data_IF_382928406824
#
_entry.id   IF_382928406824
#
_cell.length_a   1.000
_cell.length_b   1.000
_cell.length_c   1.000
_cell.angle_alpha   90.00
_cell.angle_beta   90.00
_cell.angle_gamma   90.00
#
_symmetry.space_group_name_H-M   'P 1'
#
loop_
_entity.id
_entity.type
_entity.pdbx_description
1 polymer ?
#
# COMPACT_ATOMS: atom_id res chain seq x y z
N UNK A 1 8.39 -31.43 50.51
CA UNK A 1 7.22 -30.68 50.75
C UNK A 1 7.18 -29.27 50.54
N UNK A 2 6.86 -28.75 49.35
CA UNK A 2 6.99 -27.47 48.96
C UNK A 2 5.54 -26.51 49.19
N UNK A 3 5.89 -25.26 49.65
CA UNK A 3 4.84 -24.33 49.54
C UNK A 3 4.36 -24.34 48.61
N UNK A 4 2.74 -24.36 48.19
CA UNK A 4 1.68 -23.45 47.13
C UNK A 4 1.50 -22.49 47.75
N UNK A 5 2.07 -21.55 47.35
CA UNK A 5 1.39 -19.86 47.20
C UNK A 5 2.21 -18.59 46.74
N UNK A 6 2.24 -18.80 45.13
CA UNK A 6 2.23 -17.71 44.87
C UNK A 6 1.56 -17.85 43.15
N UNK A 7 0.76 -18.41 42.92
CA UNK A 7 0.33 -18.68 41.32
C UNK A 7 -0.73 -17.11 41.06
N UNK A 8 -0.95 -16.33 42.01
CA UNK A 8 -1.73 -14.98 41.94
C UNK A 8 -0.97 -14.20 41.43
N UNK A 9 -0.39 -13.69 41.21
CA UNK A 9 0.30 -12.39 40.99
C UNK A 9 0.75 -12.44 39.54
N UNK A 10 0.45 -13.25 39.15
CA UNK A 10 0.94 -13.29 37.43
C UNK A 10 0.10 -13.05 36.08
N UNK A 11 -1.27 -13.39 37.15
CA UNK A 11 -2.55 -12.76 35.85
C UNK A 11 -3.29 -11.50 35.67
N UNK A 12 -2.87 -10.51 36.26
CA UNK A 12 -3.00 -8.98 36.60
C UNK A 12 -2.01 -8.16 35.74
N UNK A 13 -0.85 -8.47 34.98
CA UNK A 13 0.37 -7.55 34.13
C UNK A 13 0.23 -7.76 32.59
N UNK A 14 -0.85 -8.68 32.18
CA UNK A 14 -0.97 -8.60 30.79
C UNK A 14 -1.87 -7.85 30.16
N UNK A 15 -3.01 -7.45 30.56
CA UNK A 15 -4.37 -6.39 30.57
C UNK A 15 -4.27 -5.02 30.18
N UNK A 16 -3.18 -4.58 30.75
CA UNK A 16 -2.74 -2.92 29.86
C UNK A 16 -1.77 -3.08 28.82
N UNK A 17 -1.85 -3.45 27.88
CA UNK A 17 -2.02 -3.05 26.42
C UNK A 17 -2.69 -1.72 25.96
N UNK A 18 -2.28 -0.70 26.38
CA UNK A 18 -2.00 0.29 26.35
C UNK A 18 -2.86 0.92 24.74
N UNK A 19 -3.75 1.42 25.12
CA UNK A 19 -5.00 2.09 24.06
C UNK A 19 -3.95 3.87 24.00
N UNK A 20 -3.49 3.70 23.91
CA UNK A 20 -2.84 4.87 23.66
C UNK A 20 -3.56 5.89 22.25
N UNK A 21 -4.73 6.18 22.53
CA UNK A 21 -5.64 7.29 21.76
C UNK A 21 -4.42 8.22 21.27
N UNK A 22 -4.07 8.31 20.03
CA UNK A 22 -3.30 9.40 19.56
C UNK A 22 -4.45 10.08 19.89
N UNK A 23 -4.04 11.03 20.98
CA UNK A 23 -4.57 12.72 20.84
C UNK A 23 -3.49 13.67 20.44
N UNK A 24 -2.92 13.15 19.35
CA UNK A 24 -1.83 14.40 18.72
C UNK A 24 -3.30 15.23 17.80
N UNK A 25 -3.57 15.96 18.04
CA UNK A 25 -4.57 16.99 17.16
C UNK A 25 -4.27 16.94 15.81
N UNK A 26 -5.50 16.81 14.81
CA UNK A 26 -4.65 16.55 13.20
C UNK A 26 -3.59 17.75 12.97
N UNK A 27 -2.47 17.33 12.39
CA UNK A 27 -1.54 18.32 12.04
C UNK A 27 -2.58 19.88 11.12
N UNK A 28 -1.51 20.63 11.50
CA UNK A 28 -1.88 21.67 11.26
C UNK A 28 -2.40 22.15 10.06
N UNK A 29 -2.31 21.68 8.70
CA UNK A 29 -3.27 21.64 7.33
C UNK A 29 -4.08 21.48 7.86
N UNK A 30 -5.25 20.83 8.50
CA UNK A 30 -6.08 20.38 8.53
C UNK A 30 -7.11 21.49 8.81
N UNK A 31 -6.36 22.27 9.35
CA UNK A 31 -7.37 23.02 9.92
C UNK A 31 -6.97 25.03 9.02
N UNK A 32 -5.97 24.96 7.82
CA UNK A 32 -5.93 26.13 7.08
C UNK A 32 -6.19 25.24 6.10
N UNK A 33 -6.90 25.82 5.18
CA UNK A 33 -7.14 25.72 3.60
C UNK A 33 -6.25 27.03 3.21
N UNK A 34 -5.54 28.11 3.62
CA UNK A 34 -5.16 28.56 3.02
C UNK A 34 -3.40 28.31 2.57
N UNK A 35 -3.10 26.73 3.15
CA UNK A 35 -1.86 26.89 3.03
C UNK A 35 -1.90 25.55 2.32
N UNK A 36 -2.00 25.07 1.17
CA UNK A 36 -1.80 23.29 1.29
C UNK A 36 -0.42 23.00 1.41
N UNK A 37 -0.06 21.69 1.49
CA UNK A 37 1.53 20.79 1.82
C UNK A 37 1.62 20.93 0.46
N UNK A 38 3.04 21.25 0.38
CA UNK A 38 3.76 21.21 -0.96
C UNK A 38 3.72 20.53 -2.04
N UNK A 39 3.34 20.43 -2.91
CA UNK A 39 3.67 19.36 -4.52
C UNK A 39 4.67 18.81 -4.40
N UNK A 40 4.94 17.78 -4.86
CA UNK A 40 5.80 16.70 -5.46
C UNK A 40 6.73 17.87 -6.07
N UNK A 41 6.01 18.38 -6.93
CA UNK A 41 6.73 19.05 -8.17
C UNK A 41 7.80 20.43 -7.24
N UNK A 42 6.83 20.75 -6.27
CA UNK A 42 7.58 21.99 -5.53
C UNK A 42 8.53 21.83 -4.57
N UNK A 43 8.94 20.20 -3.81
CA UNK A 43 9.99 20.09 -3.12
C UNK A 43 10.86 19.50 -4.29
N UNK A 44 11.15 19.11 -5.42
CA UNK A 44 12.07 18.68 -6.37
C UNK A 44 12.48 20.47 -7.37
N UNK A 45 11.88 21.65 -7.44
CA UNK A 45 12.07 22.72 -7.81
C UNK A 45 12.94 23.83 -6.82
N UNK A 46 13.14 23.36 -5.34
CA UNK A 46 13.96 24.08 -4.31
C UNK A 46 15.22 24.14 -5.06
N UNK A 47 15.71 25.03 -5.26
CA UNK A 47 17.15 25.27 -5.26
C UNK A 47 18.23 25.59 -4.25
N UNK A 48 18.68 24.36 -3.65
CA UNK A 48 19.47 24.64 -2.73
C UNK A 48 20.93 25.06 -3.23
N UNK A 49 21.18 26.06 -2.59
CA UNK A 49 22.43 26.56 -2.96
C UNK A 49 23.62 26.19 -2.35
N UNK A 50 24.00 24.63 -1.65
CA UNK A 50 24.75 24.27 -1.29
C UNK A 50 24.73 22.51 -1.56
N UNK A 51 24.93 22.08 -2.77
CA UNK A 51 25.27 20.60 -2.82
C UNK A 51 26.32 20.47 -3.77
N UNK A 52 27.42 19.81 -3.70
CA UNK A 52 28.32 19.66 -4.67
C UNK A 52 28.25 18.22 -5.66
N UNK A 53 28.61 18.29 -6.41
CA UNK A 53 28.39 16.89 -7.56
C UNK A 53 29.32 15.78 -7.17
N UNK A 54 28.13 14.79 -7.56
CA UNK A 54 28.42 13.50 -7.55
C UNK A 54 27.44 12.49 -8.46
N UNK A 55 28.14 12.51 -9.75
CA UNK A 55 27.77 11.44 -10.80
C UNK A 55 26.70 10.71 -10.48
N UNK A 56 25.68 10.99 -11.40
CA UNK A 56 25.71 10.16 -12.69
C UNK A 56 24.70 9.23 -12.17
N UNK A 57 23.37 8.71 -12.78
CA UNK A 57 22.47 8.07 -13.10
C UNK A 57 21.42 8.59 -14.39
N UNK A 58 21.53 8.62 -15.58
CA UNK A 58 21.00 8.46 -16.68
C UNK A 58 19.31 7.49 -16.19
N UNK A 59 18.41 8.50 -16.51
CA UNK A 59 17.18 7.88 -16.62
C UNK A 59 16.46 8.52 -18.21
N UNK A 60 15.75 8.37 -19.17
CA UNK A 60 15.59 8.83 -20.17
C UNK A 60 14.49 9.59 -20.18
N UNK A 61 13.98 10.88 -20.46
CA UNK A 61 13.10 11.51 -20.41
C UNK A 61 11.54 10.74 -21.26
N UNK A 62 10.81 10.65 -20.55
CA UNK A 62 9.25 10.44 -21.69
C UNK A 62 8.74 11.75 -21.96
N UNK A 63 8.60 12.27 -23.17
CA UNK A 63 8.12 13.56 -23.38
C UNK A 63 6.38 13.65 -22.98
N UNK A 64 5.97 14.65 -22.00
CA UNK A 64 4.71 14.79 -22.03
C UNK A 64 3.82 14.84 -22.90
N UNK A 65 2.40 14.26 -23.22
CA UNK A 65 1.70 14.09 -24.11
C UNK A 65 0.87 16.35 -24.52
N UNK A 66 1.17 16.38 -25.29
CA UNK A 66 0.53 17.97 -25.34
C UNK A 66 -0.71 17.80 -25.78
N UNK A 67 -1.70 17.64 -24.71
CA UNK A 67 -2.97 17.82 -25.14
C UNK A 67 -3.27 19.67 -25.87
N UNK A 68 -3.19 19.93 -26.87
CA UNK A 68 -3.84 21.14 -28.02
C UNK A 68 -5.45 20.73 -27.03
N UNK A 69 -5.57 21.97 -26.58
CA UNK A 69 -7.26 22.08 -25.91
C UNK A 69 -7.43 23.12 -28.13
N UNK A 70 -8.99 22.38 -28.09
CA UNK A 70 -9.61 23.58 -29.00
C UNK A 70 -10.17 24.77 -28.67
N UNK A 71 -9.38 25.65 -28.82
CA UNK A 71 -10.13 27.22 -28.96
C UNK A 71 -11.14 27.58 -30.01
N UNK A 72 -12.39 27.49 -29.61
CA UNK A 72 -13.45 28.03 -30.33
C UNK A 72 -13.14 29.66 -30.38
N UNK A 73 -12.98 30.11 -31.77
CA UNK A 73 -13.22 31.38 -31.51
C UNK A 73 -14.64 31.36 -31.99
N UNK A 74 -15.45 32.45 -31.17
CA UNK A 74 -16.53 33.12 -31.65
C UNK A 74 -15.99 34.23 -32.10
N UNK A 75 -17.14 33.92 -33.46
CA UNK A 75 -16.88 35.02 -34.34
C UNK A 75 -18.10 35.54 -35.03
N UNK A 76 -18.44 36.88 -34.40
CA UNK A 76 -19.97 37.98 -33.98
C UNK A 76 -19.58 38.07 -35.25
N UNK A 77 -20.66 38.45 -36.32
CA UNK A 77 -20.49 39.14 -37.56
C UNK A 77 -21.98 39.51 -37.77
N UNK A 78 -22.64 40.61 -37.83
CA UNK A 78 -24.18 40.83 -38.42
C UNK A 78 -23.41 42.18 -38.58
N UNK A 79 -24.45 42.94 -39.42
CA UNK A 79 -25.63 42.96 -41.24
C UNK A 79 -25.10 43.86 -42.34
N UNK A 80 -25.79 44.08 -42.53
CA UNK A 80 -27.43 43.23 -43.52
C UNK A 80 -27.19 43.27 -45.04
N UNK A 81 -28.12 43.21 -45.86
CA UNK A 81 -28.87 43.88 -46.90
C UNK A 81 -29.87 43.02 -47.52
N UNK A 82 -30.92 43.81 -48.08
CA UNK A 82 -32.24 43.09 -48.23
C UNK A 82 -32.45 43.05 -50.02
N UNK A 83 -32.51 41.82 -50.71
CA UNK A 83 -32.77 41.64 -52.24
C UNK A 83 -34.33 41.18 -51.81
N UNK A 84 -36.11 41.44 -52.10
CA UNK A 84 -37.10 41.32 -52.59
C UNK A 84 -37.01 40.70 -54.19
N UNK A 85 -36.69 39.38 -54.33
CA UNK A 85 -36.85 38.98 -55.77
C UNK A 85 -37.95 38.36 -55.20
N UNK A 86 -39.15 39.69 -56.06
CA UNK A 86 -40.55 38.76 -56.09
C UNK A 86 -40.38 38.39 -57.89
N UNK A 87 -40.01 36.67 -57.96
CA UNK A 87 -40.02 35.12 -58.90
C UNK A 87 -41.25 34.95 -58.52
N UNK A 88 -42.11 34.47 -59.07
CA UNK A 88 -43.73 34.33 -59.53
C UNK A 88 -43.38 32.37 -59.57
N UNK A 89 -42.79 31.83 -58.58
CA UNK A 89 -42.94 30.59 -58.61
C UNK A 89 -42.80 29.16 -57.27
N UNK A 90 -43.58 30.72 -56.58
CA UNK A 90 -43.89 30.44 -54.73
C UNK A 90 -44.10 29.03 -54.43
N UNK A 91 -44.61 28.59 -55.14
CA UNK A 91 -45.53 26.94 -54.89
C UNK A 91 -44.23 26.16 -55.09
N UNK A 92 -43.09 25.90 -56.30
CA UNK A 92 -42.24 24.74 -55.79
C UNK A 92 -41.45 25.06 -54.37
N UNK A 93 -40.83 26.29 -54.57
CA UNK A 93 -39.77 26.53 -53.25
C UNK A 93 -40.53 26.55 -51.83
N UNK A 94 -41.70 26.57 -51.42
CA UNK A 94 -42.18 26.19 -50.32
C UNK A 94 -42.33 24.40 -50.26
N UNK A 95 -42.89 23.86 -51.70
CA UNK A 95 -42.81 22.29 -51.13
C UNK A 95 -41.30 21.94 -51.10
N UNK A 96 -39.94 22.20 -51.75
CA UNK A 96 -38.71 21.95 -51.96
C UNK A 96 -38.72 22.17 -50.42
N UNK A 97 -38.36 23.35 -49.68
CA UNK A 97 -38.41 23.65 -48.35
C UNK A 97 -38.88 22.98 -47.16
N UNK A 98 -40.10 22.16 -47.58
CA UNK A 98 -41.06 21.52 -46.39
C UNK A 98 -40.41 19.98 -46.66
N UNK A 99 -40.31 19.19 -47.92
CA UNK A 99 -39.29 18.10 -47.91
C UNK A 99 -37.97 18.03 -47.41
N UNK A 100 -37.19 19.17 -47.43
CA UNK A 100 -36.26 19.21 -46.82
C UNK A 100 -35.66 19.08 -45.55
N UNK A 101 -36.79 20.34 -44.82
CA UNK A 101 -36.67 20.10 -43.28
C UNK A 101 -37.36 18.70 -42.45
N UNK A 102 -38.39 17.71 -43.87
CA UNK A 102 -38.85 16.27 -42.84
C UNK A 102 -37.35 15.41 -43.34
N UNK A 103 -36.72 15.46 -44.17
CA UNK A 103 -35.33 14.84 -44.11
C UNK A 103 -34.90 15.01 -43.28
N UNK A 104 -34.20 16.33 -42.48
CA UNK A 104 -33.28 16.66 -41.81
C UNK A 104 -33.95 16.59 -40.68
N UNK A 105 -35.06 16.80 -40.27
CA UNK A 105 -35.51 16.31 -38.74
C UNK A 105 -35.67 14.69 -38.78
N UNK A 106 -35.93 13.64 -39.76
CA UNK A 106 -35.83 12.49 -39.95
C UNK A 106 -34.37 11.89 -39.50
N UNK A 107 -33.19 12.18 -40.02
CA UNK A 107 -31.47 12.35 -39.88
C UNK A 107 -31.73 12.58 -38.20
N UNK A 108 -31.90 13.91 -38.11
CA UNK A 108 -31.59 14.88 -36.49
C UNK A 108 -32.38 13.51 -35.62
N UNK A 109 -33.75 12.88 -35.68
CA UNK A 109 -34.27 12.01 -34.56
C UNK A 109 -34.15 10.65 -35.14
N UNK A 110 -33.21 10.46 -35.93
CA UNK A 110 -32.28 8.85 -35.61
C UNK A 110 -31.01 9.46 -35.16
N UNK A 111 -30.39 10.52 -35.67
CA UNK A 111 -29.26 10.90 -34.45
C UNK A 111 -29.32 10.60 -33.39
N UNK A 112 -30.05 11.58 -32.32
CA UNK A 112 -30.75 11.61 -31.37
C UNK A 112 -30.75 9.99 -30.74
N UNK A 113 -31.69 9.18 -31.80
CA UNK A 113 -31.84 8.08 -31.28
C UNK A 113 -30.97 7.21 -30.95
N UNK A 114 -29.95 7.50 -32.04
CA UNK A 114 -28.61 6.29 -31.61
C UNK A 114 -27.95 7.04 -30.43
N UNK A 115 -27.60 7.91 -29.82
CA UNK A 115 -27.08 8.85 -28.97
C UNK A 115 -27.42 8.34 -27.72
N UNK A 116 -28.94 8.42 -27.76
CA UNK A 116 -29.31 7.74 -26.18
C UNK A 116 -28.70 6.27 -26.18
N UNK A 117 -28.88 5.42 -27.11
CA UNK A 117 -28.52 4.18 -27.18
C UNK A 117 -27.45 4.03 -26.56
N UNK A 118 -26.13 4.51 -27.25
CA UNK A 118 -24.92 4.69 -26.86
C UNK A 118 -24.56 5.17 -25.73
N UNK A 119 -25.37 6.18 -24.64
CA UNK A 119 -25.28 6.34 -23.36
C UNK A 119 -25.68 5.35 -22.53
N UNK A 120 -27.07 4.93 -22.91
CA UNK A 120 -27.57 3.30 -22.22
C UNK A 120 -26.04 2.30 -21.91
N UNK A 121 -25.80 1.72 -22.88
CA UNK A 121 -24.12 1.42 -23.16
C UNK A 121 -23.55 1.67 -22.34
N UNK A 122 -22.44 3.05 -22.60
CA UNK A 122 -21.92 3.70 -21.56
C UNK A 122 -22.51 3.17 -19.80
N UNK A 123 -23.48 3.50 -19.87
CA UNK A 123 -23.95 3.51 -18.19
C UNK A 123 -23.54 2.14 -17.85
N UNK A 124 -24.33 0.88 -18.31
CA UNK A 124 -23.43 -0.12 -17.64
C UNK A 124 -22.52 -1.01 -18.04
N UNK A 125 -21.44 -0.46 -18.97
CA UNK A 125 -20.09 -0.58 -19.17
C UNK A 125 -19.51 0.09 -17.37
N UNK A 126 -20.28 1.40 -17.48
CA UNK A 126 -19.23 2.14 -15.97
C UNK A 126 -20.06 1.62 -15.07
N UNK A 127 -21.41 0.67 -14.97
CA UNK A 127 -21.60 -0.05 -13.59
C UNK A 127 -20.69 -1.27 -13.66
N UNK A 128 -20.48 -1.97 -14.96
CA UNK A 128 -19.92 -3.41 -14.96
C UNK A 128 -18.09 -2.72 -14.11
N UNK A 129 -17.76 -1.79 -14.84
CA UNK A 129 -16.17 -0.93 -14.03
C UNK A 129 -16.37 -0.75 -13.13
N UNK A 130 -17.46 -0.27 -12.29
CA UNK A 130 -17.58 0.19 -10.83
C UNK A 130 -17.58 -1.21 -9.49
N UNK A 131 -18.50 -2.26 -10.42
CA UNK A 131 -18.73 -3.53 -9.71
C UNK A 131 -17.09 -4.46 -9.77
N UNK A 132 -16.48 -4.59 -10.82
CA UNK A 132 -15.03 -4.90 -10.97
C UNK A 132 -13.83 -4.38 -9.92
N UNK A 133 -14.20 -3.04 -9.63
CA UNK A 133 -12.93 -1.98 -9.30
C UNK A 133 -14.12 -2.55 -7.71
N UNK A 134 -14.91 -2.36 -6.77
CA UNK A 134 -15.23 -2.91 -5.81
C UNK A 134 -14.77 -4.00 -5.59
N UNK A 135 -14.99 -5.54 -6.32
CA UNK A 135 -14.48 -6.38 -6.03
C UNK A 135 -12.74 -6.28 -5.93
N UNK A 136 -11.93 -5.85 -6.80
CA UNK A 136 -10.48 -5.79 -6.60
C UNK A 136 -10.42 -4.99 -5.18
N UNK A 137 -10.79 -4.13 -5.09
CA UNK A 137 -11.03 -3.62 -3.08
C UNK A 137 -11.02 -4.68 -2.58
N UNK A 138 -12.26 -5.20 -2.35
CA UNK A 138 -12.81 -6.31 -1.25
C UNK A 138 -11.29 -7.53 -1.53
N UNK A 139 -11.18 -8.20 -2.37
CA UNK A 139 -9.57 -8.89 -2.64
C UNK A 139 -9.04 -8.40 -2.33
N UNK A 140 -8.33 -6.83 -2.54
CA UNK A 140 -7.31 -6.45 -1.71
C UNK A 140 -7.32 -6.48 -0.26
N UNK A 141 -8.06 -6.09 0.33
CA UNK A 141 -8.47 -5.65 1.74
C UNK A 141 -8.15 -6.81 2.17
N UNK A 142 -9.17 -8.47 1.63
CA UNK A 142 -8.72 -9.92 2.12
C UNK A 142 -7.43 -10.24 2.32
N UNK A 143 -7.01 -10.14 0.76
CA UNK A 143 -5.26 -10.34 1.28
C UNK A 143 -4.35 -10.00 2.10
N UNK A 144 -4.38 -8.77 2.12
CA UNK A 144 -4.09 -7.68 3.27
C UNK A 144 -4.16 -8.23 5.30
N UNK A 145 -5.77 -8.92 5.21
CA UNK A 145 -5.92 -9.07 6.61
C UNK A 145 -5.28 -10.42 6.41
N UNK A 146 -5.69 -11.09 5.52
CA UNK A 146 -4.73 -13.00 5.24
C UNK A 146 -3.06 -12.74 5.39
N UNK A 147 -2.44 -11.75 4.87
CA UNK A 147 -1.27 -11.60 5.12
C UNK A 147 -1.17 -11.21 6.57
N UNK A 148 -1.56 -9.86 7.41
CA UNK A 148 -1.45 -9.85 8.55
C UNK A 148 -1.60 -10.82 9.83
N UNK A 149 -2.90 -11.88 9.25
CA UNK A 149 -3.22 -12.78 9.82
C UNK A 149 -1.66 -13.80 10.38
N UNK A 150 -1.41 -14.44 8.87
CA UNK A 150 -0.26 -14.89 8.70
C UNK A 150 1.36 -14.34 9.83
N UNK A 151 1.11 -13.13 9.49
CA UNK A 151 2.63 -12.47 10.31
C UNK A 151 2.17 -12.74 11.38
N UNK A 152 0.95 -12.34 12.25
CA UNK A 152 0.66 -11.93 13.80
C UNK A 152 0.79 -13.31 14.29
N UNK A 153 0.38 -14.86 13.45
CA UNK A 153 0.76 -16.01 13.74
C UNK A 153 2.18 -16.73 13.92
N UNK A 154 2.71 -16.14 12.73
CA UNK A 154 4.56 -16.15 13.14
C UNK A 154 5.00 -15.44 14.25
N UNK A 155 4.62 -14.33 14.09
CA UNK A 155 5.31 -13.76 15.52
C UNK A 155 4.74 -14.36 16.54
N UNK A 156 3.60 -14.74 16.76
CA UNK A 156 3.39 -15.52 18.36
C UNK A 156 3.72 -17.12 18.23
N UNK A 157 4.08 -17.37 17.32
CA UNK A 157 5.12 -18.95 17.68
C UNK A 157 6.09 -18.24 17.84
N UNK A 158 6.84 -17.62 17.35
CA UNK A 158 8.51 -17.13 17.21
C UNK A 158 8.29 -16.41 18.66
N UNK A 159 7.76 -15.41 19.35
CA UNK A 159 7.84 -15.35 20.74
C UNK A 159 7.62 -16.56 21.43
N UNK A 160 6.86 -17.71 21.30
CA UNK A 160 6.41 -19.04 22.27
C UNK A 160 7.80 -19.72 22.06
N UNK A 161 8.41 -19.90 21.39
CA UNK A 161 9.62 -20.30 21.12
C UNK A 161 10.47 -19.60 21.67
N UNK A 162 10.99 -18.22 22.03
CA UNK A 162 12.14 -17.14 22.40
C UNK A 162 11.58 -17.75 24.17
N UNK A 163 10.19 -17.46 24.38
CA UNK A 163 9.93 -17.86 25.61
C UNK A 163 9.88 -19.18 26.56
N UNK A 164 9.92 -20.22 25.81
CA UNK A 164 10.45 -22.20 26.26
C UNK A 164 12.09 -21.48 26.35
N UNK A 165 12.64 -20.97 25.29
CA UNK A 165 14.38 -21.17 25.54
C UNK A 165 14.40 -20.11 26.57
N UNK A 166 13.88 -19.07 26.70
CA UNK A 166 14.40 -18.11 28.11
C UNK A 166 13.96 -19.17 29.63
N UNK A 167 12.75 -19.91 29.29
CA UNK A 167 12.46 -20.78 31.21
C UNK A 167 13.68 -21.34 30.59
N UNK A 168 14.20 -22.30 29.59
CA UNK A 168 14.74 -23.72 29.74
C UNK A 168 16.15 -22.96 30.21
N UNK A 169 16.93 -21.80 29.61
CA UNK A 169 17.82 -21.46 30.42
C UNK A 169 18.15 -20.70 31.68
N UNK A 170 16.45 -20.40 32.54
CA UNK A 170 16.84 -20.16 33.68
C UNK A 170 16.95 -21.25 34.57
N UNK A 171 15.94 -22.58 33.65
CA UNK A 171 15.97 -23.45 34.51
C UNK A 171 17.36 -24.23 34.67
N UNK A 172 18.22 -24.26 33.54
CA UNK A 172 19.85 -24.58 33.66
C UNK A 172 20.43 -23.71 34.64
N UNK A 173 20.23 -22.76 34.79
CA UNK A 173 20.96 -21.89 35.67
C UNK A 173 21.02 -22.05 37.27
N UNK A 174 19.66 -22.17 37.14
CA UNK A 174 19.13 -22.81 38.72
C UNK A 174 19.68 -24.04 39.21
N UNK A 175 19.63 -24.90 37.94
CA UNK A 175 20.68 -26.42 38.31
C UNK A 175 21.60 -26.21 38.65
N UNK A 176 22.59 -25.13 37.70
CA UNK A 176 23.98 -25.16 38.21
C UNK A 176 24.26 -24.55 39.55
N UNK A 177 23.52 -23.41 39.50
CA UNK A 177 23.52 -22.69 40.98
C UNK A 177 23.69 -23.69 41.92
N UNK A 178 21.83 -25.21 41.81
CA UNK A 178 22.10 -25.90 43.22
C UNK A 178 23.33 -26.72 43.55
N UNK A 179 24.15 -26.95 41.99
CA UNK A 179 25.19 -27.89 42.45
C UNK A 179 26.37 -27.28 42.65
N UNK A 180 26.43 -25.71 42.91
CA UNK A 180 27.61 -25.01 43.45
C UNK A 180 28.62 -24.51 41.87
N UNK A 181 28.28 -24.77 40.94
CA UNK A 181 28.91 -24.21 40.02
C UNK A 181 28.05 -22.40 39.62
N UNK A 182 29.26 -21.63 39.42
CA UNK A 182 28.66 -19.96 39.43
C UNK A 182 27.97 -19.80 37.35
N UNK A 183 26.79 -19.89 36.96
CA UNK A 183 26.70 -19.78 35.50
C UNK A 183 27.17 -18.35 35.10
N UNK A 184 27.57 -18.91 33.70
CA UNK A 184 28.12 -18.04 32.57
C UNK A 184 27.05 -16.88 32.58
N UNK A 185 27.52 -15.10 32.73
CA UNK A 185 27.12 -14.40 32.54
C UNK A 185 26.49 -13.94 31.13
N UNK A 186 25.61 -12.89 30.90
CA UNK A 186 25.36 -13.09 29.08
C UNK A 186 25.68 -12.24 28.47
N UNK A 187 26.42 -11.36 28.94
CA UNK A 187 28.00 -11.04 28.08
C UNK A 187 28.79 -11.84 27.97
N UNK A 188 29.49 -12.49 28.98
CA UNK A 188 30.65 -13.29 28.76
C UNK A 188 29.97 -14.12 27.69
N UNK A 189 29.19 -14.69 27.96
CA UNK A 189 28.25 -15.58 26.63
C UNK A 189 28.49 -15.08 25.56
N UNK A 190 27.75 -13.67 25.06
CA UNK A 190 27.51 -13.22 23.89
C UNK A 190 28.74 -12.89 23.38
N UNK A 191 30.27 -12.56 24.13
CA UNK A 191 31.42 -12.24 23.81
C UNK A 191 32.40 -13.59 23.15
N UNK A 192 32.07 -14.80 23.82
CA UNK A 192 32.67 -16.20 23.48
C UNK A 192 31.92 -16.46 22.51
N UNK A 193 30.38 -15.98 22.01
CA UNK A 193 29.81 -16.15 21.07
C UNK A 193 30.10 -15.91 19.87
N UNK A 194 30.01 -14.49 19.94
CA UNK A 194 31.03 -13.42 18.92
C UNK A 194 32.44 -13.88 18.25
N UNK A 195 33.08 -14.12 19.33
CA UNK A 195 34.38 -14.75 18.97
C UNK A 195 34.86 -15.83 18.56
N UNK A 196 33.72 -16.78 18.61
CA UNK A 196 33.97 -18.12 18.46
C UNK A 196 32.99 -18.91 17.25
N UNK A 197 31.43 -18.02 17.08
CA UNK A 197 30.35 -18.38 15.86
C UNK A 197 30.06 -17.31 14.97
N UNK A 198 30.82 -17.96 13.40
CA UNK A 198 30.64 -17.37 12.57
C UNK A 198 29.39 -17.76 11.63
N UNK A 199 28.65 -17.02 11.45
CA UNK A 199 27.37 -16.71 10.75
C UNK A 199 27.82 -16.78 9.40
N UNK A 200 27.74 -17.81 8.21
CA UNK A 200 27.50 -17.51 6.97
C UNK A 200 26.40 -17.69 6.10
N UNK A 201 25.79 -16.37 5.61
CA UNK A 201 24.75 -17.07 5.03
C UNK A 201 24.62 -16.90 3.27
N UNK A 202 24.34 -17.75 2.99
CA UNK A 202 24.62 -18.36 1.43
C UNK A 202 22.53 -17.71 1.07
N UNK A 203 22.46 -17.23 -0.35
CA UNK A 203 21.18 -17.50 -0.97
C UNK A 203 19.79 -18.35 -0.67
N UNK A 204 20.99 -19.86 -0.22
CA UNK A 204 19.30 -20.60 0.13
C UNK A 204 20.17 -21.58 1.41
N UNK A 205 20.36 -21.08 2.12
CA UNK A 205 21.22 -22.04 3.73
C UNK A 205 21.99 -21.00 4.56
N UNK A 206 21.67 -20.41 6.18
CA UNK A 206 22.07 -20.16 6.82
C UNK A 206 23.19 -20.99 7.14
N UNK A 207 24.23 -21.40 7.32
CA UNK A 207 25.22 -22.33 7.91
C UNK A 207 26.16 -21.71 8.87
N UNK A 208 26.26 -22.61 10.06
CA UNK A 208 26.87 -21.64 11.50
C UNK A 208 27.87 -22.31 11.14
N UNK A 209 28.92 -22.05 11.34
CA UNK A 209 30.28 -22.53 11.26
C UNK A 209 31.07 -22.06 13.03
N UNK A 210 30.79 -23.15 13.68
CA UNK A 210 31.63 -23.43 15.03
C UNK A 210 33.02 -23.79 14.97
N UNK A 211 34.24 -23.30 14.91
CA UNK A 211 35.54 -24.00 14.46
C UNK A 211 35.69 -24.31 15.51
N UNK A 212 36.58 -25.90 15.54
CA UNK A 212 37.05 -26.96 16.21
C UNK A 212 35.83 -28.01 17.05
N UNK A 213 34.61 -28.03 17.36
CA UNK A 213 34.07 -28.93 18.01
C UNK A 213 32.53 -29.07 17.39
N UNK A 214 32.88 -30.21 17.05
CA UNK A 214 31.81 -31.16 16.36
C UNK A 214 30.45 -31.79 17.54
N UNK A 215 31.28 -32.03 18.41
CA UNK A 215 30.72 -32.45 20.30
C UNK A 215 29.63 -30.72 20.50
N UNK A 216 30.37 -29.34 20.42
CA UNK A 216 29.35 -28.94 20.85
C UNK A 216 28.02 -28.78 19.59
N UNK A 217 28.28 -28.87 18.24
CA UNK A 217 27.37 -29.13 17.33
C UNK A 217 25.81 -29.64 18.35
N UNK A 218 26.53 -30.85 18.50
CA UNK A 218 25.41 -31.73 18.65
C UNK A 218 24.47 -31.79 20.19
N UNK A 219 25.25 -30.47 20.79
CA UNK A 219 24.40 -30.24 22.26
C UNK A 219 23.54 -28.86 22.10
N UNK A 220 23.97 -28.28 20.34
CA UNK A 220 22.79 -26.77 20.65
C UNK A 220 21.03 -27.65 20.15
N UNK A 221 20.57 -27.04 20.97
CA UNK A 221 18.98 -27.79 20.70
C UNK A 221 18.61 -27.19 19.11
N UNK A 222 17.71 -28.78 18.77
CA UNK A 222 17.07 -27.96 17.30
C UNK A 222 15.94 -26.97 17.41
N UNK A 223 15.88 -25.82 16.82
CA UNK A 223 14.86 -24.97 17.24
C UNK A 223 13.77 -25.42 17.03
N UNK A 224 13.20 -26.36 15.93
CA UNK A 224 12.09 -27.23 15.61
C UNK A 224 11.41 -27.77 16.62
N UNK A 225 12.66 -28.50 17.54
CA UNK A 225 12.27 -29.17 18.82
C UNK A 225 11.61 -28.39 19.62
N UNK A 226 11.48 -26.79 19.92
CA UNK A 226 10.58 -26.22 20.80
C UNK A 226 9.07 -25.64 19.97
N UNK A 227 9.40 -26.05 18.61
CA UNK A 227 7.52 -26.08 17.93
C UNK A 227 6.70 -27.07 18.15
N UNK A 228 7.85 -28.72 18.50
CA UNK A 228 7.00 -30.03 18.83
C UNK A 228 6.19 -29.75 20.26
N UNK A 229 4.93 -29.07 20.20
CA UNK A 229 4.17 -29.48 21.49
C UNK A 229 2.91 -28.61 21.03
N UNK A 230 2.07 -29.67 21.14
CA UNK A 230 0.45 -29.56 20.81
C UNK A 230 0.26 -29.75 19.02
#
# INVERSE_FOLDING_TARGET
>A
MFPKSNLNNFKLVVSQVVTRRFQSSPPSYFKSHANPPKTLDELRSSPDPHASPASSQYVPAFPPPSYKIPQYQLAQQVPPQQFPVKSSSSSFRDICIGIGALVTGAVFSVMVGTLFLKTVEQEEKLEQLKKKHRDVIIQTQEYKKKLEHTTVNTIKKDILVQGRMQMHIAMLRDQLNKAGIDPVTVEAAIRRFESDVKMESTATAIELWVPGEVELKALIPDAHEYDKTN
#
